data_IF_830690557786
#
_entry.id   IF_830690557786
#
_cell.length_a   1.000
_cell.length_b   1.000
_cell.length_c   1.000
_cell.angle_alpha   90.00
_cell.angle_beta   90.00
_cell.angle_gamma   90.00
#
_symmetry.space_group_name_H-M   'P 1'
#
loop_
_entity.id
_entity.type
_entity.pdbx_description
1 polymer ?
#
# COMPACT_ATOMS: atom_id res chain seq x y z
N UNK A 1 -14.27 -4.96 -5.85
CA UNK A 1 -14.80 -6.03 -4.97
C UNK A 1 -14.46 -5.03 -3.39
N UNK A 2 -13.32 -5.01 -2.55
CA UNK A 2 -13.22 -4.52 -1.26
C UNK A 2 -14.16 -3.59 -0.85
N UNK A 3 -14.34 -2.65 -1.40
CA UNK A 3 -15.32 -1.80 -1.10
C UNK A 3 -16.60 -2.02 -1.46
N UNK A 4 -17.06 -2.71 -1.94
CA UNK A 4 -18.24 -3.57 -1.71
C UNK A 4 -19.04 -4.82 -0.79
N UNK A 5 -17.68 -5.50 0.16
CA UNK A 5 -17.91 -6.30 1.09
C UNK A 5 -18.46 -5.95 2.58
N UNK A 6 -18.96 -4.87 2.56
CA UNK A 6 -19.26 -3.76 3.81
C UNK A 6 -20.56 -4.23 3.50
N UNK A 7 -22.05 -3.38 4.46
CA UNK A 7 -22.92 -2.96 4.73
C UNK A 7 -22.75 -1.92 3.58
N UNK A 8 -23.99 -1.22 3.26
CA UNK A 8 -24.10 -0.29 2.96
C UNK A 8 -25.82 0.24 3.45
N UNK A 9 -25.80 1.60 3.64
CA UNK A 9 -27.20 1.81 4.17
C UNK A 9 -28.56 1.80 3.95
N UNK A 10 -28.08 1.39 1.83
CA UNK A 10 -29.33 1.53 0.78
C UNK A 10 -29.78 -0.06 1.40
N UNK A 11 -28.84 -0.87 1.65
CA UNK A 11 -29.04 -2.65 1.36
C UNK A 11 -29.85 -2.77 2.73
N UNK A 12 -29.68 -2.39 4.10
CA UNK A 12 -30.23 -2.15 5.01
C UNK A 12 -31.99 -1.38 5.22
N UNK A 13 -32.18 -0.74 4.09
CA UNK A 13 -33.07 0.38 4.11
C UNK A 13 -34.35 -0.51 3.11
N UNK A 14 -33.59 -0.97 1.80
CA UNK A 14 -34.25 -1.94 1.40
C UNK A 14 -35.03 -3.19 1.60
N UNK A 15 -34.37 -3.42 2.06
CA UNK A 15 -34.89 -5.27 3.26
C UNK A 15 -35.49 -4.57 4.35
N UNK A 16 -35.88 -3.56 4.94
CA UNK A 16 -36.30 -3.06 6.02
C UNK A 16 -37.59 -2.65 5.07
N UNK A 17 -37.81 -1.96 4.38
CA UNK A 17 -38.71 -1.24 3.84
C UNK A 17 -39.52 -2.25 2.12
N UNK A 18 -38.93 -3.75 1.94
CA UNK A 18 -39.55 -4.84 1.33
C UNK A 18 -40.63 -5.27 2.42
N UNK A 19 -40.16 -5.36 3.35
CA UNK A 19 -40.53 -6.00 4.69
C UNK A 19 -41.99 -5.32 5.16
N UNK A 20 -41.78 -3.79 5.35
CA UNK A 20 -43.34 -2.70 5.01
C UNK A 20 -43.90 -3.07 4.38
N UNK A 21 -43.55 -2.90 3.01
CA UNK A 21 -44.52 -2.79 1.81
C UNK A 21 -44.94 -4.35 1.68
N UNK A 22 -44.26 -5.17 1.99
CA UNK A 22 -44.57 -7.02 1.74
C UNK A 22 -44.77 -7.30 0.22
N UNK A 23 -43.30 -6.61 -0.46
CA UNK A 23 -43.16 -6.65 -1.93
C UNK A 23 -41.89 -6.71 -1.90
N UNK A 24 -41.17 -7.70 -3.06
CA UNK A 24 -39.99 -7.36 -3.77
C UNK A 24 -39.61 -5.60 -3.84
N UNK A 25 -38.39 -5.32 -3.87
CA UNK A 25 -37.98 -3.72 -3.94
C UNK A 25 -36.52 -4.14 -4.35
N UNK A 26 -36.22 -3.45 -5.60
CA UNK A 26 -35.42 -3.36 -6.29
C UNK A 26 -34.43 -2.04 -6.30
N UNK A 27 -33.74 -1.77 -6.06
CA UNK A 27 -32.65 -0.22 -6.16
C UNK A 27 -31.65 -0.26 -7.12
N UNK A 28 -31.14 0.55 -8.15
CA UNK A 28 -30.09 1.01 -8.66
C UNK A 28 -29.59 1.93 -8.62
N UNK A 29 -28.71 2.54 -8.26
CA UNK A 29 -27.42 3.77 -7.89
C UNK A 29 -27.30 4.16 -9.04
N UNK A 30 -27.13 5.44 -9.08
CA UNK A 30 -26.73 6.14 -10.23
C UNK A 30 -25.46 6.43 -10.28
N UNK A 31 -24.73 6.84 -11.16
CA UNK A 31 -22.88 6.73 -10.86
C UNK A 31 -22.91 8.38 -9.66
N UNK A 32 -23.79 9.33 -9.88
CA UNK A 32 -23.50 10.65 -9.15
C UNK A 32 -23.85 10.12 -7.19
N UNK A 33 -25.26 9.33 -7.30
CA UNK A 33 -24.76 8.93 -5.99
C UNK A 33 -23.95 8.24 -5.47
N UNK A 34 -23.31 7.02 -6.18
CA UNK A 34 -21.79 6.09 -6.21
C UNK A 34 -20.88 7.27 -5.50
N UNK A 35 -21.11 7.95 -6.44
CA UNK A 35 -19.33 9.33 -6.15
C UNK A 35 -19.96 10.32 -4.84
N UNK A 36 -21.25 10.29 -4.31
CA UNK A 36 -21.57 10.69 -2.80
C UNK A 36 -21.57 10.07 -1.88
N UNK A 37 -21.88 8.53 -2.27
CA UNK A 37 -22.15 7.55 -0.97
C UNK A 37 -21.25 6.62 -0.69
N UNK A 38 -20.82 5.80 -1.76
CA UNK A 38 -19.96 4.88 -1.92
C UNK A 38 -18.35 5.23 -0.75
N UNK A 39 -18.41 4.41 -0.10
CA UNK A 39 -16.93 4.23 0.58
C UNK A 39 -16.04 4.11 -0.38
N UNK A 40 -14.39 4.91 -0.04
CA UNK A 40 -13.24 4.64 -1.07
C UNK A 40 -11.67 4.76 -0.50
N UNK A 41 -11.10 4.29 -1.08
CA UNK A 41 -10.11 4.05 -0.41
C UNK A 41 -8.42 4.90 -0.64
N UNK A 42 -7.57 5.08 0.45
CA UNK A 42 -6.30 5.61 0.09
C UNK A 42 -6.59 6.95 0.48
N UNK A 43 -6.99 7.95 0.94
CA UNK A 43 -6.55 9.06 1.34
C UNK A 43 -5.84 8.97 2.84
N UNK A 44 -4.08 9.30 2.77
CA UNK A 44 -3.10 9.70 3.36
C UNK A 44 -2.61 10.71 3.30
N UNK A 45 -2.20 11.61 4.01
CA UNK A 45 -1.19 12.49 4.17
C UNK A 45 -0.20 12.03 4.88
N UNK A 46 1.42 11.70 4.73
CA UNK A 46 2.30 11.09 5.08
C UNK A 46 3.59 11.73 5.14
N UNK A 47 4.28 11.56 6.27
CA UNK A 47 5.73 12.48 6.24
C UNK A 47 6.58 10.97 6.56
N UNK A 48 7.29 10.80 6.29
CA UNK A 48 8.26 9.56 6.33
C UNK A 48 9.61 9.92 6.41
N UNK A 49 10.46 9.62 6.67
CA UNK A 49 12.07 9.57 7.07
C UNK A 49 12.46 8.23 7.48
N UNK A 50 13.46 7.94 6.58
CA UNK A 50 14.38 6.55 6.62
C UNK A 50 15.68 6.85 6.90
N UNK A 51 16.57 6.41 8.11
CA UNK A 51 17.99 6.88 8.49
C UNK A 51 18.60 5.17 7.54
N UNK A 52 19.69 5.94 7.45
CA UNK A 52 21.12 4.79 6.76
C UNK A 52 22.15 5.22 7.04
N UNK A 53 23.07 4.31 7.00
CA UNK A 53 24.14 4.45 7.48
C UNK A 53 24.80 4.04 6.15
N UNK A 54 26.33 4.88 5.93
CA UNK A 54 27.06 5.06 4.76
C UNK A 54 27.00 3.97 3.72
N UNK A 55 27.10 3.29 4.27
CA UNK A 55 27.21 1.96 3.09
C UNK A 55 25.48 1.32 2.78
N UNK A 56 24.58 2.15 3.20
CA UNK A 56 22.98 2.06 2.22
C UNK A 56 22.04 1.01 3.31
N UNK A 57 22.75 0.97 4.31
CA UNK A 57 21.86 -0.15 5.37
C UNK A 57 21.14 0.84 6.15
N UNK A 58 19.57 0.12 6.73
CA UNK A 58 18.69 0.86 7.11
C UNK A 58 18.79 0.65 8.29
N UNK A 59 18.64 1.47 9.04
CA UNK A 59 19.36 2.13 10.49
C UNK A 59 17.50 1.90 11.48
N UNK A 60 16.76 2.69 10.48
CA UNK A 60 15.84 3.33 11.29
C UNK A 60 14.36 3.74 10.01
N UNK A 61 13.10 3.49 10.83
CA UNK A 61 11.81 3.63 9.37
C UNK A 61 11.38 5.15 10.51
N UNK A 62 10.56 5.96 10.39
CA UNK A 62 10.06 7.22 10.88
C UNK A 62 8.81 7.46 10.06
N UNK A 63 7.68 7.50 10.59
CA UNK A 63 5.98 7.54 9.42
C UNK A 63 5.09 8.26 10.49
N UNK A 64 4.90 9.09 10.11
CA UNK A 64 3.58 10.19 10.52
C UNK A 64 2.53 10.64 9.82
N UNK A 65 1.20 9.65 9.86
CA UNK A 65 0.38 9.58 8.97
C UNK A 65 -0.91 10.24 9.20
N UNK A 66 -1.66 11.28 8.86
CA UNK A 66 -3.02 11.84 8.78
C UNK A 66 -3.62 11.24 8.07
N UNK A 67 -4.87 10.24 8.43
CA UNK A 67 -5.58 9.20 7.36
C UNK A 67 -7.17 10.04 7.61
N UNK A 68 -7.22 10.40 6.48
CA UNK A 68 -9.26 10.61 6.14
C UNK A 68 -9.98 9.14 6.51
N UNK A 69 -10.95 9.62 7.24
CA UNK A 69 -11.91 8.51 7.47
C UNK A 69 -13.51 9.05 7.06
N UNK A 70 -13.45 10.34 6.15
CA UNK A 70 -14.75 10.56 5.67
C UNK A 70 -15.73 11.27 6.64
N UNK A 71 -17.17 11.79 6.67
CA UNK A 71 -17.29 12.06 7.25
C UNK A 71 -18.02 11.51 8.32
N UNK A 72 -17.96 10.01 8.38
CA UNK A 72 -18.33 8.89 9.15
C UNK A 72 -17.87 7.32 8.93
N UNK A 73 -17.61 6.63 10.00
CA UNK A 73 -16.95 5.67 9.72
C UNK A 73 -17.49 4.80 8.90
N UNK A 74 -16.92 4.14 7.91
CA UNK A 74 -17.65 2.92 7.46
C UNK A 74 -16.96 1.52 8.47
N UNK A 75 -17.78 0.28 8.14
CA UNK A 75 -17.57 -0.66 8.66
C UNK A 75 -16.71 -1.55 9.03
N UNK A 76 -15.09 -0.82 8.39
CA UNK A 76 -13.51 -1.72 8.59
C UNK A 76 -12.69 -0.27 8.46
N UNK A 77 -13.20 0.60 8.28
CA UNK A 77 -12.64 1.94 8.58
C UNK A 77 -11.51 2.31 9.20
N UNK A 78 -11.07 2.08 10.15
CA UNK A 78 -10.54 2.21 11.06
C UNK A 78 -8.77 1.15 10.99
N UNK A 79 -9.26 0.05 10.85
CA UNK A 79 -8.21 -0.86 10.92
C UNK A 79 -7.23 -0.54 9.59
N UNK A 80 -7.53 0.22 8.36
CA UNK A 80 -7.35 0.54 6.93
C UNK A 80 -5.40 1.31 7.31
N UNK A 81 -5.62 2.58 8.10
CA UNK A 81 -4.73 3.33 8.14
C UNK A 81 -3.95 2.68 9.17
N UNK A 82 -4.09 1.86 10.32
CA UNK A 82 -3.94 1.69 11.59
C UNK A 82 -3.12 0.49 11.50
N UNK A 83 -4.00 -0.90 11.78
CA UNK A 83 -3.39 -2.04 11.59
C UNK A 83 -3.05 -2.77 10.26
N UNK A 84 -3.85 -2.26 9.46
CA UNK A 84 -3.19 -3.41 7.81
C UNK A 84 -2.01 -2.62 7.31
N UNK A 85 -2.14 -1.14 7.56
CA UNK A 85 -0.95 -0.33 7.40
C UNK A 85 0.27 -0.24 7.98
N UNK A 86 0.33 -0.07 9.25
CA UNK A 86 1.19 -0.43 10.22
C UNK A 86 2.23 -1.43 10.01
N UNK A 87 1.86 -2.71 10.00
CA UNK A 87 2.31 -4.00 10.20
C UNK A 87 3.04 -4.96 9.16
N UNK A 88 3.04 -3.50 7.64
CA UNK A 88 3.65 -3.72 6.38
C UNK A 88 4.80 -2.76 6.27
N UNK A 89 4.92 -2.14 6.70
CA UNK A 89 5.99 -1.14 6.78
C UNK A 89 7.36 -1.63 7.14
N UNK A 90 7.22 -2.79 7.57
CA UNK A 90 8.90 -3.49 6.94
C UNK A 90 9.08 -3.60 5.77
N UNK A 91 8.40 -4.24 4.79
CA UNK A 91 8.44 -4.19 3.64
C UNK A 91 9.11 -5.86 3.63
N UNK A 92 10.23 -6.01 2.49
CA UNK A 92 11.08 -6.97 2.88
C UNK A 92 12.24 -6.78 2.92
N UNK A 93 12.36 -5.66 3.99
CA UNK A 93 14.03 -5.08 4.81
C UNK A 93 14.19 -5.32 6.62
N UNK A 94 15.68 -5.61 6.29
CA UNK A 94 15.49 -6.01 7.67
C UNK A 94 15.68 -4.57 8.31
N UNK A 95 14.73 -3.40 8.50
CA UNK A 95 14.68 -1.97 9.14
C UNK A 95 14.03 -2.27 10.86
N UNK A 96 15.51 -2.24 11.48
CA UNK A 96 15.89 -2.72 12.98
C UNK A 96 14.73 -1.97 13.98
N UNK A 97 14.44 -1.05 13.78
CA UNK A 97 13.19 0.31 14.64
C UNK A 97 12.47 0.72 13.09
N UNK A 98 11.40 0.91 13.70
CA UNK A 98 10.23 1.55 12.76
C UNK A 98 9.27 2.30 13.99
N UNK A 99 9.25 3.33 13.68
CA UNK A 99 7.91 4.23 14.35
C UNK A 99 7.08 4.82 13.63
N UNK A 100 5.41 4.05 13.69
CA UNK A 100 4.29 4.71 13.16
C UNK A 100 3.67 5.26 13.82
N UNK A 101 3.14 6.47 13.64
CA UNK A 101 2.07 7.08 14.05
C UNK A 101 0.78 7.29 13.16
N UNK A 102 -0.51 7.39 13.68
CA UNK A 102 -1.47 7.52 12.79
C UNK A 102 -2.74 8.63 13.30
N UNK A 103 -2.91 9.55 12.87
CA UNK A 103 -4.17 10.47 12.93
C UNK A 103 -5.32 10.36 12.43
N UNK A 104 -6.16 9.76 12.46
CA UNK A 104 -7.39 9.37 11.87
C UNK A 104 -8.42 10.71 12.15
N UNK A 105 -8.38 11.58 11.33
CA UNK A 105 -9.58 12.45 10.81
C UNK A 105 -10.97 12.74 10.18
N UNK A 106 -12.02 12.95 10.87
CA UNK A 106 -12.88 12.79 10.28
C UNK A 106 -13.17 14.09 9.36
N UNK A 107 -13.43 14.46 8.12
CA UNK A 107 -14.06 15.45 6.98
C UNK A 107 -15.58 15.09 6.38
N UNK A 108 -15.67 15.84 5.23
CA UNK A 108 -16.92 15.74 4.79
C UNK A 108 -16.91 15.34 3.29
N UNK A 109 -15.86 14.67 3.32
CA UNK A 109 -15.96 13.40 2.28
C UNK A 109 -16.93 12.41 2.61
N UNK A 110 -16.98 11.18 1.72
CA UNK A 110 -17.73 10.33 1.78
C UNK A 110 -16.79 9.31 2.58
N UNK A 111 -17.48 8.29 3.05
CA UNK A 111 -16.45 7.76 4.10
C UNK A 111 -15.04 6.97 3.52
N UNK A 112 -13.95 6.65 3.88
CA UNK A 112 -12.90 6.13 3.31
C UNK A 112 -13.01 4.45 4.57
N UNK A 113 -12.57 3.29 3.21
CA UNK A 113 -12.80 2.23 3.61
C UNK A 113 -11.66 1.19 3.15
N UNK A 114 -12.04 -0.07 2.90
CA UNK A 114 -11.20 -0.75 2.45
C UNK A 114 -11.01 -1.49 0.95
N UNK A 115 -10.32 -0.78 0.44
CA UNK A 115 -9.67 -1.02 -1.58
C UNK A 115 -8.44 -2.02 -1.54
N UNK A 116 -8.60 -2.24 -1.99
CA UNK A 116 -7.49 -4.24 -2.89
C UNK A 116 -6.93 -3.88 -1.97
N UNK A 117 -6.07 -4.45 -1.42
CA UNK A 117 -4.58 -4.44 -0.26
C UNK A 117 -4.84 -3.45 0.89
N UNK A 118 -6.04 -2.62 1.18
CA UNK A 118 -6.50 -2.22 2.17
C UNK A 118 -5.19 -2.00 3.50
N UNK A 119 -4.79 -0.34 3.24
CA UNK A 119 -3.50 -0.19 3.87
C UNK A 119 -1.86 -0.64 3.46
N UNK A 120 -1.88 -1.95 2.84
CA UNK A 120 -0.63 -2.48 2.51
C UNK A 120 -0.08 -1.80 1.22
N UNK A 121 -1.17 -1.30 0.06
CA UNK A 121 -0.56 -0.52 -0.79
C UNK A 121 0.21 0.33 -0.18
N UNK A 122 -0.28 1.14 0.48
CA UNK A 122 -0.26 2.51 1.14
C UNK A 122 1.12 2.31 1.87
N UNK A 123 1.15 1.30 2.74
CA UNK A 123 2.48 0.89 3.24
C UNK A 123 3.55 1.06 2.62
N UNK A 124 3.50 -0.14 0.92
CA UNK A 124 4.32 -0.88 -0.02
C UNK A 124 4.64 0.61 -0.93
N UNK A 125 3.71 1.73 -0.84
CA UNK A 125 4.05 2.98 -1.48
C UNK A 125 5.22 3.89 -0.92
N UNK A 126 4.71 4.06 0.57
CA UNK A 126 5.72 4.72 1.63
C UNK A 126 7.04 3.85 1.48
N UNK A 127 7.30 3.21 1.50
CA UNK A 127 8.72 2.31 1.92
C UNK A 127 9.42 2.26 0.87
N UNK A 128 8.90 2.01 -0.44
CA UNK A 128 9.32 1.82 -2.11
C UNK A 128 9.45 3.10 -2.62
N UNK A 129 8.78 4.13 -2.26
CA UNK A 129 9.52 5.89 -2.36
C UNK A 129 10.59 6.13 -2.08
N UNK A 130 10.60 5.84 -0.18
CA UNK A 130 11.80 6.18 0.43
C UNK A 130 13.27 5.35 -0.03
N UNK A 131 13.16 4.24 -0.34
CA UNK A 131 14.00 3.18 -0.80
C UNK A 131 14.60 3.81 -1.89
N UNK A 132 13.83 4.30 -3.10
CA UNK A 132 13.96 4.81 -3.97
C UNK A 132 14.62 6.30 -3.85
N UNK A 133 14.32 7.19 -2.94
CA UNK A 133 14.66 8.26 -2.95
C UNK A 133 16.25 8.09 -2.32
N UNK A 134 16.38 7.36 -1.53
CA UNK A 134 17.58 6.76 -0.96
C UNK A 134 18.50 6.29 -2.06
N UNK A 135 17.78 5.80 -2.75
CA UNK A 135 18.89 4.98 -3.99
C UNK A 135 19.51 6.36 -4.71
N UNK A 136 18.67 7.13 -5.53
CA UNK A 136 19.09 8.17 -5.75
C UNK A 136 20.07 9.11 -4.84
N UNK A 137 19.95 9.57 -3.65
CA UNK A 137 21.19 10.87 -2.76
C UNK A 137 22.06 10.22 -2.35
N UNK A 138 21.97 8.51 -2.66
CA UNK A 138 23.01 7.81 -2.20
C UNK A 138 24.07 7.63 -3.41
N UNK A 139 23.50 7.76 -4.82
CA UNK A 139 24.31 7.29 -5.93
C UNK A 139 24.40 5.87 -5.61
N UNK A 140 23.56 5.11 -5.18
CA UNK A 140 23.05 3.43 -5.42
C UNK A 140 22.56 3.18 -6.09
N UNK A 141 22.66 2.07 -7.04
CA UNK A 141 21.80 1.16 -8.30
C UNK A 141 20.48 0.94 -7.14
N UNK A 142 19.57 1.16 -8.08
CA UNK A 142 17.75 1.21 -7.12
C UNK A 142 17.58 -0.47 -6.48
N UNK A 143 18.29 -1.24 -7.74
CA UNK A 143 18.39 -3.28 -7.09
C UNK A 143 19.36 -2.85 -6.39
N UNK A 144 20.73 -2.22 -5.95
CA UNK A 144 21.47 -2.52 -5.31
C UNK A 144 21.30 -2.30 -3.88
N UNK A 145 21.08 -1.25 -3.72
CA UNK A 145 20.10 -0.67 -2.09
C UNK A 145 18.87 -1.69 -1.56
N UNK A 146 18.46 -2.15 -2.43
CA UNK A 146 16.88 -3.54 -1.96
C UNK A 146 17.83 -4.53 -1.29
N UNK A 147 18.57 -5.54 -2.45
CA UNK A 147 19.79 -6.26 -2.00
C UNK A 147 20.36 -6.09 -0.36
N UNK A 148 20.83 -5.26 -0.81
CA UNK A 148 21.93 -4.87 0.61
C UNK A 148 20.87 -4.86 2.15
N UNK A 149 19.68 -4.87 1.89
CA UNK A 149 18.30 -4.32 2.94
C UNK A 149 17.60 -6.23 3.20
N UNK A 150 17.66 -6.42 2.12
CA UNK A 150 16.43 -7.57 1.87
C UNK A 150 16.72 -8.66 3.39
N UNK A 151 15.78 -9.27 3.49
CA UNK A 151 15.49 -10.42 5.06
C UNK A 151 15.59 -11.22 3.92
N UNK A 152 16.98 -12.11 4.65
CA UNK A 152 17.65 -13.61 4.25
C UNK A 152 17.37 -14.59 5.10
N UNK A 153 17.32 -14.41 6.09
CA UNK A 153 17.02 -15.58 7.33
C UNK A 153 15.39 -15.36 7.67
N UNK A 154 14.76 -16.70 7.40
CA UNK A 154 13.73 -17.18 8.13
C UNK A 154 13.50 -18.14 9.21
N UNK A 155 12.73 -18.00 9.89
CA UNK A 155 11.59 -17.07 9.99
C UNK A 155 12.44 -15.89 10.74
N UNK A 156 12.01 -14.65 10.23
CA UNK A 156 11.79 -13.07 10.52
C UNK A 156 10.90 -12.81 11.21
N UNK A 157 11.38 -12.10 12.35
CA UNK A 157 10.31 -11.33 13.26
C UNK A 157 10.79 -9.82 12.63
N UNK A 158 9.49 -8.93 12.50
CA UNK A 158 9.63 -7.50 11.86
C UNK A 158 9.07 -7.07 13.18
N UNK A 159 10.16 -5.92 13.45
CA UNK A 159 9.38 -4.70 14.34
C UNK A 159 7.96 -4.12 14.38
N UNK A 160 7.62 -4.72 13.66
CA UNK A 160 5.90 -4.22 13.17
C UNK A 160 5.09 -5.16 13.66
N UNK A 161 5.26 -6.16 14.63
CA UNK A 161 4.33 -7.58 14.74
C UNK A 161 4.01 -8.43 14.00
N UNK A 162 4.44 -8.46 12.52
CA UNK A 162 4.89 -9.75 11.71
C UNK A 162 5.55 -10.08 11.57
N UNK A 163 5.61 -11.79 12.19
CA UNK A 163 7.00 -12.39 11.34
C UNK A 163 6.97 -13.08 10.35
N UNK A 164 7.65 -13.06 9.45
CA UNK A 164 7.50 -13.24 7.86
C UNK A 164 8.34 -15.03 7.93
N UNK A 165 7.51 -16.25 7.52
CA UNK A 165 7.68 -17.48 7.75
C UNK A 165 8.86 -18.17 7.06
N UNK A 166 8.94 -16.89 6.12
CA UNK A 166 9.52 -17.38 4.52
C UNK A 166 9.54 -16.74 3.18
N UNK A 167 11.02 -16.99 2.55
CA UNK A 167 10.88 -15.94 1.38
C UNK A 167 12.36 -16.45 0.49
N UNK A 168 12.24 -15.81 -0.71
CA UNK A 168 13.53 -15.61 -1.31
C UNK A 168 13.27 -14.61 -2.53
N UNK A 169 13.19 -12.97 -1.77
CA UNK A 169 13.34 -11.86 -2.48
C UNK A 169 14.35 -11.47 -2.85
N UNK A 170 16.06 -11.86 -3.32
CA UNK A 170 16.71 -12.08 -4.17
C UNK A 170 16.41 -12.46 -5.18
N UNK A 171 16.04 -13.56 -5.42
CA UNK A 171 15.81 -14.37 -6.53
C UNK A 171 14.28 -13.52 -7.57
N UNK A 172 13.22 -13.07 -6.75
CA UNK A 172 12.20 -12.82 -6.79
C UNK A 172 12.81 -11.46 -7.87
N UNK A 173 13.60 -10.55 -7.44
CA UNK A 173 14.21 -9.08 -8.04
C UNK A 173 14.91 -9.70 -9.06
N UNK A 174 15.97 -10.28 -8.66
CA UNK A 174 16.60 -10.82 -9.90
C UNK A 174 16.06 -11.73 -11.43
N UNK A 175 14.53 -12.57 -10.67
CA UNK A 175 13.84 -12.86 -12.27
C UNK A 175 12.94 -11.44 -12.69
N UNK A 176 12.59 -10.72 -11.98
CA UNK A 176 12.02 -9.86 -12.53
C UNK A 176 13.24 -8.47 -13.46
N UNK A 177 14.30 -8.38 -12.78
CA UNK A 177 14.89 -7.48 -14.05
C UNK A 177 15.35 -8.45 -15.08
N UNK A 178 15.99 -10.26 -14.85
CA UNK A 178 15.88 -10.68 -16.28
C UNK A 178 14.56 -10.45 -17.23
N UNK A 179 13.66 -10.69 -16.75
CA UNK A 179 12.27 -10.38 -17.38
C UNK A 179 11.88 -9.17 -17.64
N UNK A 180 12.37 -7.98 -17.60
CA UNK A 180 11.93 -6.63 -18.06
C UNK A 180 13.37 -6.44 -18.99
N UNK A 181 14.21 -6.81 -19.19
CA UNK A 181 15.82 -7.15 -19.59
C UNK A 181 16.35 -5.48 -19.05
N UNK A 182 16.07 -5.03 -17.65
CA UNK A 182 16.89 -4.35 -17.56
C UNK A 182 18.12 -3.62 -18.30
N UNK A 183 19.08 -4.79 -18.73
CA UNK A 183 20.21 -4.39 -19.43
C UNK A 183 19.82 -3.75 -20.87
N UNK A 184 18.94 -4.11 -21.43
CA UNK A 184 18.61 -3.70 -22.61
C UNK A 184 18.04 -2.12 -22.83
N UNK A 185 17.71 -1.58 -21.20
CA UNK A 185 16.81 -0.47 -20.82
C UNK A 185 17.13 0.88 -21.56
N UNK A 186 18.41 1.14 -21.49
CA UNK A 186 19.28 2.20 -21.92
C UNK A 186 19.07 2.32 -23.78
N UNK A 187 19.40 1.34 -24.58
CA UNK A 187 18.89 1.18 -25.47
C UNK A 187 17.82 1.81 -26.19
N UNK A 188 16.63 0.71 -25.19
CA UNK A 188 15.01 1.32 -25.36
C UNK A 188 14.87 2.79 -25.22
N UNK A 189 15.25 3.36 -24.48
CA UNK A 189 14.85 4.32 -23.76
C UNK A 189 15.41 5.97 -24.80
N UNK A 190 16.86 5.44 -26.01
CA UNK A 190 17.12 6.12 -26.61
C UNK A 190 16.04 5.89 -27.42
N UNK A 191 16.00 4.88 -28.63
CA UNK A 191 15.02 4.22 -29.25
C UNK A 191 13.95 5.34 -29.02
N UNK A 192 13.35 5.02 -28.06
CA UNK A 192 11.39 5.56 -27.52
C UNK A 192 11.58 7.58 -27.75
N UNK A 193 13.17 7.89 -27.22
CA UNK A 193 13.30 9.15 -27.75
C UNK A 193 13.55 10.01 -28.83
N UNK A 194 14.30 8.84 -29.59
CA UNK A 194 14.32 9.17 -31.29
C UNK A 194 12.57 9.35 -31.73
N UNK A 195 11.89 8.56 -31.23
CA UNK A 195 10.19 8.61 -31.74
C UNK A 195 9.34 9.85 -30.91
N UNK A 196 10.24 10.62 -30.26
CA UNK A 196 9.59 11.49 -29.26
C UNK A 196 8.42 11.39 -28.10
N UNK A 197 9.17 9.85 -27.59
CA UNK A 197 8.11 9.69 -26.61
C UNK A 197 9.44 9.46 -25.48
N UNK A 198 8.89 8.91 -24.48
CA UNK A 198 9.41 9.03 -23.03
C UNK A 198 9.53 7.53 -22.67
N UNK A 199 10.23 7.09 -21.83
CA UNK A 199 10.62 5.32 -21.19
C UNK A 199 11.08 5.83 -20.09
N UNK A 200 10.53 5.25 -18.73
CA UNK A 200 10.96 5.21 -17.83
C UNK A 200 10.79 3.85 -17.09
N UNK A 201 11.89 3.11 -15.90
CA UNK A 201 12.30 2.77 -15.21
C UNK A 201 11.90 2.78 -13.93
N UNK A 202 11.21 1.42 -13.05
CA UNK A 202 11.08 2.06 -11.53
C UNK A 202 10.79 0.45 -11.30
N UNK A 203 11.02 0.47 -9.56
CA UNK A 203 11.36 -0.90 -8.66
C UNK A 203 10.24 -0.66 -7.81
N UNK A 204 9.57 -2.04 -7.42
CA UNK A 204 8.93 -1.86 -6.34
C UNK A 204 8.87 -3.33 -6.22
N UNK A 205 9.57 -3.54 -4.87
CA UNK A 205 9.72 -5.02 -4.26
C UNK A 205 8.53 -4.66 -2.54
N UNK A 206 7.99 -5.72 -2.67
CA UNK A 206 6.98 -5.70 -2.10
C UNK A 206 6.62 -6.94 -1.35
N UNK A 207 5.79 -7.34 -0.11
CA UNK A 207 5.13 -8.38 0.71
C UNK A 207 3.57 -8.04 0.82
N UNK A 208 2.70 -8.79 0.44
CA UNK A 208 0.81 -8.95 0.62
C UNK A 208 0.50 -10.30 1.42
N UNK A 209 0.37 -9.42 2.77
CA UNK A 209 -0.56 -10.17 3.31
C UNK A 209 -1.45 -10.73 3.24
N UNK A 210 -1.60 -11.99 2.49
CA UNK A 210 -3.10 -12.83 1.75
C UNK A 210 -4.00 -13.73 2.76
N UNK A 211 -5.13 -13.62 3.33
CA UNK A 211 -5.60 -14.95 4.13
C UNK A 211 -5.77 -14.50 5.69
N UNK A 212 -5.63 -13.26 5.99
CA UNK A 212 -5.89 -12.40 7.07
C UNK A 212 -7.77 -13.10 7.59
N UNK A 213 -7.22 -14.17 8.49
CA UNK A 213 -8.34 -14.25 8.60
C UNK A 213 -8.05 -13.99 10.23
N UNK A 214 -9.29 -13.68 11.23
CA UNK A 214 -9.21 -13.88 12.64
C UNK A 214 -8.72 -14.92 13.45
#
# INVERSE_FOLDING_TARGET
FASKNFLYAEETVLTWASKQVNRPIKWTAERSESFLTDAHGRDHLTTAELALDKSGRFLALRVTTTANMGAYLSTFASCIPTILYATLLAGQYTTPAIYCEVTAVFTNTAPVDAYRGAGRPEATYVVERLVSAAAREMKIAEADIRRRNFISEFPYQTPVALCYDTGNYEATLTAAIKLADVAGFEARKKEAAARGRLRGLGYSTYIEACGLAP
#
